data_IF_356204260089
#
_entry.id   IF_356204260089
#
_cell.length_a   1.000
_cell.length_b   1.000
_cell.length_c   1.000
_cell.angle_alpha   90.00
_cell.angle_beta   90.00
_cell.angle_gamma   90.00
#
_symmetry.space_group_name_H-M   'P 1'
#
loop_
_entity.id
_entity.type
_entity.pdbx_description
1 polymer ?
#
# COMPACT_ATOMS: atom_id res chain seq x y z
N UNK A 1 -10.26 -10.35 -1.93
CA UNK A 1 -8.79 -10.64 -1.88
C UNK A 1 -8.48 -10.75 -0.25
N UNK A 2 -7.53 -11.62 -0.10
CA UNK A 2 -6.89 -11.33 1.13
C UNK A 2 -5.45 -10.88 0.81
N UNK A 3 -4.85 -9.77 1.44
CA UNK A 3 -3.24 -9.52 1.37
C UNK A 3 -3.21 -9.35 2.56
N UNK A 4 -1.73 -9.90 3.16
CA UNK A 4 -0.77 -9.66 3.98
C UNK A 4 0.19 -7.91 3.43
N UNK A 5 -0.10 -7.77 4.84
CA UNK A 5 0.86 -6.50 4.80
C UNK A 5 1.86 -6.72 6.02
N UNK A 6 3.23 -5.83 4.79
CA UNK A 6 4.38 -6.08 5.55
C UNK A 6 4.97 -4.77 5.60
N UNK A 7 5.51 -4.40 6.14
CA UNK A 7 6.34 -3.06 6.97
C UNK A 7 7.58 -3.57 6.40
N UNK A 8 8.47 -2.69 5.73
CA UNK A 8 9.90 -3.20 5.33
C UNK A 8 10.67 -1.89 5.45
N UNK A 9 12.07 -2.31 5.42
CA UNK A 9 12.77 -0.84 5.93
C UNK A 9 13.12 0.17 5.34
N UNK A 10 12.38 -0.06 4.13
CA UNK A 10 12.30 1.33 2.47
C UNK A 10 10.93 1.44 1.93
N UNK A 11 10.14 0.82 2.67
CA UNK A 11 8.88 0.24 2.06
C UNK A 11 7.88 -0.53 2.80
N UNK A 12 6.58 -0.53 1.84
CA UNK A 12 6.11 -1.94 2.72
C UNK A 12 5.96 -2.60 1.14
N UNK A 13 5.23 -3.84 1.38
CA UNK A 13 4.91 -4.81 0.75
C UNK A 13 3.47 -5.49 0.74
N UNK A 14 2.35 -5.57 0.18
CA UNK A 14 1.01 -6.30 0.24
C UNK A 14 1.29 -7.82 -0.68
N UNK A 15 1.05 -8.75 -0.16
CA UNK A 15 0.87 -10.35 -0.81
C UNK A 15 0.21 -11.04 -0.43
N UNK A 16 -0.79 -11.33 -1.49
CA UNK A 16 -2.09 -12.57 -1.73
C UNK A 16 -1.10 -14.02 -1.45
N UNK A 17 -1.76 -15.26 -1.02
CA UNK A 17 -1.20 -16.41 -1.45
C UNK A 17 -0.74 -16.86 -2.47
N UNK A 18 -1.54 -16.44 -3.21
CA UNK A 18 -1.51 -16.57 -5.05
C UNK A 18 -0.93 -15.51 -5.81
N UNK A 19 0.22 -14.88 -6.11
CA UNK A 19 0.85 -14.08 -6.89
C UNK A 19 0.15 -14.12 -8.48
N UNK A 20 -0.48 -13.23 -8.93
CA UNK A 20 -0.71 -13.29 -10.36
C UNK A 20 0.15 -12.43 -11.24
N UNK A 21 0.10 -12.66 -12.25
CA UNK A 21 1.37 -12.56 -13.81
C UNK A 21 1.03 -11.06 -14.42
N UNK A 22 -0.10 -10.09 -13.61
CA UNK A 22 -0.17 -9.01 -14.91
C UNK A 22 -0.17 -8.17 -14.43
N UNK A 23 0.78 -7.34 -15.13
CA UNK A 23 1.42 -5.86 -14.24
C UNK A 23 0.64 -5.07 -14.52
N UNK A 24 0.41 -4.49 -13.24
CA UNK A 24 -0.36 -2.76 -13.77
C UNK A 24 0.56 -1.65 -13.59
N UNK A 25 0.67 -1.48 -14.86
CA UNK A 25 1.58 -0.23 -15.07
C UNK A 25 0.90 1.01 -13.70
N UNK A 26 2.28 1.15 -13.16
CA UNK A 26 2.19 2.61 -11.87
C UNK A 26 2.78 3.66 -12.51
N UNK A 27 2.68 4.92 -12.45
CA UNK A 27 3.47 5.90 -12.44
C UNK A 27 5.19 5.95 -11.93
N UNK A 28 5.17 5.41 -10.86
CA UNK A 28 6.33 5.25 -9.62
C UNK A 28 7.08 4.01 -10.05
N UNK A 29 8.76 4.51 -10.56
CA UNK A 29 9.77 3.57 -10.82
C UNK A 29 10.05 2.48 -9.59
N UNK A 30 9.22 3.06 -8.49
CA UNK A 30 9.71 1.68 -7.92
C UNK A 30 8.28 1.51 -7.36
N UNK A 31 7.48 1.41 -7.95
CA UNK A 31 6.27 0.56 -7.42
C UNK A 31 6.01 -0.11 -8.24
N UNK A 32 6.22 -1.86 -7.94
CA UNK A 32 5.39 -2.81 -8.48
C UNK A 32 4.26 -3.68 -8.19
N UNK A 33 3.27 -3.69 -9.00
CA UNK A 33 1.96 -4.45 -8.50
C UNK A 33 1.85 -5.16 -10.10
N UNK A 34 1.51 -6.68 -9.48
CA UNK A 34 1.28 -7.55 -9.95
C UNK A 34 -0.74 -7.65 -9.84
N UNK A 35 -1.62 -8.22 -10.83
CA UNK A 35 -3.00 -8.27 -10.95
C UNK A 35 -3.19 -10.43 -11.22
N UNK A 36 -4.37 -10.35 -10.81
CA UNK A 36 -4.62 -11.98 -11.00
C UNK A 36 -5.37 -11.69 -12.81
N UNK A 37 -6.30 -12.73 -13.05
CA UNK A 37 -7.08 -12.42 -14.67
C UNK A 37 -8.00 -11.87 -14.05
N UNK A 38 -8.38 -11.27 -13.20
CA UNK A 38 -9.81 -10.45 -13.19
C UNK A 38 -9.32 -9.00 -12.69
N UNK A 39 -7.76 -8.91 -12.60
CA UNK A 39 -7.57 -7.04 -12.40
C UNK A 39 -7.41 -6.64 -10.76
N UNK A 40 -7.76 -7.84 -10.03
CA UNK A 40 -7.40 -7.48 -8.50
C UNK A 40 -6.21 -7.81 -8.16
N UNK A 41 -5.65 -6.67 -7.48
CA UNK A 41 -4.27 -6.76 -6.83
C UNK A 41 -3.98 -7.80 -6.02
N UNK A 42 -2.78 -8.84 -6.36
CA UNK A 42 -2.62 -9.97 -5.69
C UNK A 42 -1.08 -9.78 -5.27
N UNK A 43 -0.30 -8.85 -5.16
CA UNK A 43 1.10 -8.30 -5.24
C UNK A 43 1.52 -6.90 -5.42
N UNK A 44 1.87 -6.02 -4.02
CA UNK A 44 2.49 -4.72 -4.23
C UNK A 44 3.70 -4.38 -3.68
N UNK A 45 5.03 -4.30 -4.19
CA UNK A 45 5.80 -4.01 -3.37
C UNK A 45 6.71 -2.63 -4.08
N UNK A 46 6.80 -2.26 -2.98
CA UNK A 46 6.68 -0.24 -2.82
C UNK A 46 7.77 -0.06 -1.98
N UNK A 47 8.66 0.51 -2.53
CA UNK A 47 9.50 1.17 -2.34
C UNK A 47 9.63 2.75 -1.91
N UNK A 48 9.31 3.72 -0.92
CA UNK A 48 9.71 5.14 -0.65
C UNK A 48 11.16 5.29 -1.22
N UNK A 49 11.01 6.68 -1.53
CA UNK A 49 12.31 7.51 -2.64
C UNK A 49 12.19 8.45 -1.72
N UNK A 50 11.31 8.90 -0.86
CA UNK A 50 10.71 10.45 -0.43
C UNK A 50 10.74 9.96 1.20
N UNK A 51 9.68 10.35 1.51
CA UNK A 51 9.16 10.69 2.96
C UNK A 51 7.82 9.52 2.59
N UNK A 52 7.51 8.51 3.20
CA UNK A 52 6.01 7.45 3.09
C UNK A 52 5.08 8.52 2.47
N UNK A 53 4.93 9.28 3.68
CA UNK A 53 3.78 10.31 3.50
C UNK A 53 3.52 11.17 2.35
N UNK A 54 4.56 11.63 1.82
CA UNK A 54 4.66 12.37 0.25
C UNK A 54 4.52 11.43 -0.79
N UNK A 55 5.18 10.41 -0.70
CA UNK A 55 4.94 9.15 -1.84
C UNK A 55 3.79 8.72 -1.78
N UNK A 56 3.04 8.41 -0.50
CA UNK A 56 1.51 7.94 -0.68
C UNK A 56 0.66 8.91 -0.94
N UNK A 57 0.89 9.91 -0.88
CA UNK A 57 0.25 11.18 -1.19
C UNK A 57 0.28 11.30 -2.54
N UNK A 58 1.18 11.36 -3.57
CA UNK A 58 1.53 11.54 -5.09
C UNK A 58 0.97 10.52 -5.57
N UNK A 59 0.77 9.47 -4.91
CA UNK A 59 0.32 7.60 -5.92
C UNK A 59 -1.14 7.90 -5.53
N UNK A 60 -1.44 7.65 -4.47
CA UNK A 60 -2.99 8.35 -3.89
C UNK A 60 -3.97 8.82 -4.94
N UNK A 61 -3.26 10.01 -5.12
CA UNK A 61 -3.90 11.20 -6.22
C UNK A 61 -3.68 10.58 -7.47
N UNK A 62 -2.79 9.66 -7.97
CA UNK A 62 -2.73 9.69 -9.30
C UNK A 62 -3.47 8.35 -9.15
N UNK A 63 -3.59 7.44 -8.55
CA UNK A 63 -4.79 6.35 -8.82
C UNK A 63 -6.38 6.71 -8.54
N UNK A 64 -6.80 7.87 -7.67
CA UNK A 64 -8.04 8.84 -7.65
C UNK A 64 -8.71 8.82 -9.50
N UNK A 65 -7.59 9.15 -9.71
CA UNK A 65 -8.30 9.91 -11.09
C UNK A 65 -8.21 9.11 -12.53
N UNK A 66 -7.18 8.35 -12.23
CA UNK A 66 -7.10 7.17 -13.72
C UNK A 66 -7.36 5.93 -13.77
N UNK A 67 -7.03 5.06 -12.11
CA UNK A 67 -7.30 3.60 -12.61
C UNK A 67 -8.24 2.71 -11.29
N UNK A 68 -9.27 2.19 -11.91
CA UNK A 68 -10.33 1.51 -11.02
C UNK A 68 -9.80 0.24 -10.86
N UNK A 69 -9.35 0.13 -9.59
CA UNK A 69 -9.00 -1.56 -9.08
C UNK A 69 -9.80 -2.32 -8.77
N UNK A 70 -10.47 -3.33 -9.56
CA UNK A 70 -11.21 -4.08 -8.88
C UNK A 70 -11.13 -4.80 -8.16
N UNK A 71 -12.21 -5.65 -7.15
CA UNK A 71 -12.00 -6.38 -6.24
C UNK A 71 -12.15 -5.83 -4.59
N UNK A 72 -12.69 -6.62 -3.84
CA UNK A 72 -12.93 -6.07 -2.04
C UNK A 72 -11.86 -6.95 -1.57
N UNK A 73 -10.58 -6.22 -0.88
CA UNK A 73 -9.82 -6.47 0.34
C UNK A 73 -10.23 -6.92 1.63
N UNK A 74 -9.48 -7.69 2.04
CA UNK A 74 -8.93 -7.77 3.57
C UNK A 74 -7.24 -7.52 3.77
N UNK A 75 -7.23 -7.22 4.93
CA UNK A 75 -5.97 -6.64 5.49
C UNK A 75 -5.74 -6.91 7.16
N UNK A 76 -5.70 -8.25 7.15
CA UNK A 76 -5.70 -8.30 8.68
C UNK A 76 -4.55 -7.15 9.84
N UNK A 77 -3.62 -7.14 8.96
CA UNK A 77 -2.32 -6.33 9.88
C UNK A 77 -2.94 -4.91 9.63
N UNK A 78 -3.94 -4.08 9.11
CA UNK A 78 -4.18 -3.09 8.62
C UNK A 78 -5.41 -2.89 9.27
N UNK A 79 -6.19 -4.07 10.19
CA UNK A 79 -7.54 -3.94 10.28
C UNK A 79 -8.68 -3.80 9.77
N UNK A 80 -8.33 -4.15 8.33
CA UNK A 80 -9.14 -3.17 7.28
C UNK A 80 -10.26 -4.88 6.04
N UNK A 81 -11.39 -4.59 6.21
CA UNK A 81 -11.80 -6.04 5.91
C UNK A 81 -12.92 -5.32 4.57
N UNK A 82 -13.06 -6.06 3.80
CA UNK A 82 -14.15 -5.74 2.40
C UNK A 82 -13.91 -4.47 2.28
N UNK A 83 -12.80 -3.76 1.62
CA UNK A 83 -12.31 -2.51 1.73
C UNK A 83 -11.57 -2.48 -0.28
N UNK A 84 -11.99 -1.56 -0.53
CA UNK A 84 -11.57 -1.25 -1.59
C UNK A 84 -10.27 -1.21 -1.96
N UNK A 85 -9.22 -1.47 -2.76
CA UNK A 85 -7.82 -0.97 -2.78
C UNK A 85 -7.59 0.56 -2.30
N UNK A 86 -8.35 1.05 -2.52
CA UNK A 86 -7.75 2.92 -2.25
C UNK A 86 -8.00 2.96 -1.07
N UNK A 87 -8.70 2.10 0.32
CA UNK A 87 -9.02 2.02 1.23
C UNK A 87 -7.84 1.45 2.05
N UNK A 88 -6.98 0.83 0.81
CA UNK A 88 -6.23 -0.39 1.98
C UNK A 88 -4.93 0.83 1.41
N UNK A 89 -4.57 1.63 0.26
CA UNK A 89 -3.53 2.22 0.59
C UNK A 89 -3.87 3.72 1.64
N UNK A 90 -4.58 4.38 1.51
CA UNK A 90 -4.87 5.14 3.12
C UNK A 90 -5.23 4.74 4.45
N UNK A 91 -5.21 3.28 4.29
CA UNK A 91 -4.68 2.34 5.76
C UNK A 91 -3.43 2.40 5.94
N UNK A 92 -2.34 2.17 4.94
CA UNK A 92 -0.81 1.92 4.66
C UNK A 92 -0.59 3.51 4.96
N UNK A 93 -1.43 4.54 4.11
CA UNK A 93 -0.32 5.75 4.64
C UNK A 93 -0.85 6.15 6.37
N UNK A 94 -2.34 5.89 6.84
CA UNK A 94 -2.28 6.08 8.03
C UNK A 94 -1.60 5.21 9.38
N UNK A 95 -1.07 3.96 8.62
CA UNK A 95 0.11 3.18 9.50
C UNK A 95 1.22 4.21 10.20
N UNK A 96 1.72 4.60 8.57
CA UNK A 96 2.75 5.57 8.20
C UNK A 96 2.87 6.40 9.06
N UNK A 97 1.49 7.18 9.11
CA UNK A 97 1.46 8.63 9.89
C UNK A 97 1.69 8.17 11.46
N UNK A 98 0.99 7.26 11.64
CA UNK A 98 1.04 6.86 13.31
C UNK A 98 2.68 6.60 13.71
N UNK A 99 3.11 5.51 13.05
CA UNK A 99 4.55 5.33 13.11
C UNK A 99 5.51 6.07 13.24
N UNK A 100 5.27 7.33 12.24
CA UNK A 100 6.45 8.23 12.90
C UNK A 100 5.80 9.18 13.41
N UNK A 101 4.58 9.46 13.85
CA UNK A 101 4.44 10.29 15.36
C UNK A 101 4.94 9.95 16.47
N UNK A 102 4.88 8.14 16.48
CA UNK A 102 5.01 7.80 17.67
C UNK A 102 6.83 7.79 17.77
N UNK A 103 7.74 7.59 16.75
CA UNK A 103 9.08 7.99 17.09
C UNK A 103 9.71 9.24 17.33
N UNK A 104 8.44 10.38 17.19
CA UNK A 104 8.88 11.72 17.62
C UNK A 104 8.63 11.63 18.99
N UNK A 105 7.61 11.15 19.79
CA UNK A 105 6.91 11.18 20.95
C UNK A 105 8.26 10.66 21.78
N UNK A 106 8.91 9.52 21.45
CA UNK A 106 10.16 8.60 21.79
C UNK A 106 11.28 9.76 21.93
N UNK A 107 11.55 10.47 21.15
CA UNK A 107 12.81 11.54 20.85
C UNK A 107 12.67 12.85 22.18
N UNK A 108 11.04 13.14 22.62
CA UNK A 108 11.67 14.49 23.39
C UNK A 108 11.20 14.14 24.78
N UNK A 109 11.91 13.27 25.44
CA UNK A 109 12.45 12.58 26.76
C UNK A 109 13.71 12.55 26.68
N UNK A 110 14.50 13.38 26.82
CA UNK A 110 15.73 12.95 27.41
C UNK A 110 16.31 14.44 27.39
#
# INVERSE_FOLDING_TARGET
>A
MLLHFKDTKSGFRLKADRIGDKELPFPSLLVEVLTNNQGEVTFVDWVFMSSPLEDLKFELSYVKDRVEIPGLYTVPELGIENATFKEVLEAVKRYYKEKLSSKQTTKTTA
#
